data_IF_755635127770
#
_entry.id   IF_755635127770
#
_cell.length_a   1.000
_cell.length_b   1.000
_cell.length_c   1.000
_cell.angle_alpha   90.00
_cell.angle_beta   90.00
_cell.angle_gamma   90.00
#
_symmetry.space_group_name_H-M   'P 1'
#
loop_
_entity.id
_entity.type
_entity.pdbx_description
1 polymer ?
#
# COMPACT_ATOMS: atom_id res chain seq x y z
N UNK A 1 -3.33 -21.26 4.87
CA UNK A 1 -2.73 -22.66 4.22
C UNK A 1 -1.90 -23.31 5.48
N UNK A 2 -2.25 -24.52 5.37
CA UNK A 2 -1.30 -25.72 6.26
C UNK A 2 -0.34 -26.20 5.41
N UNK A 3 0.98 -26.32 5.87
CA UNK A 3 2.16 -27.17 5.30
C UNK A 3 2.96 -27.79 6.35
N UNK A 4 3.45 -28.77 5.70
CA UNK A 4 4.30 -29.85 6.51
C UNK A 4 5.52 -29.56 6.04
N UNK A 5 6.57 -30.30 7.49
CA UNK A 5 7.69 -30.36 6.63
C UNK A 5 8.61 -31.01 5.69
N UNK A 6 7.51 -32.16 5.19
CA UNK A 6 7.74 -32.62 3.76
C UNK A 6 7.26 -32.04 3.15
N UNK A 7 6.04 -31.05 3.06
CA UNK A 7 5.25 -29.88 1.92
C UNK A 7 6.74 -28.91 1.38
N UNK A 8 7.14 -28.48 2.92
CA UNK A 8 8.50 -27.46 2.61
C UNK A 8 9.57 -28.36 1.63
N UNK A 9 9.99 -29.61 1.68
CA UNK A 9 10.57 -29.68 0.84
C UNK A 9 10.32 -30.55 -0.58
N UNK A 10 9.22 -30.75 -0.83
CA UNK A 10 8.85 -31.42 -2.43
C UNK A 10 7.73 -30.11 -2.98
N UNK A 11 7.80 -29.34 -1.72
CA UNK A 11 6.40 -28.70 -2.43
C UNK A 11 6.87 -26.80 -2.31
N UNK A 12 8.10 -26.81 -2.26
CA UNK A 12 8.23 -25.40 -1.59
C UNK A 12 7.83 -24.17 -3.06
N UNK A 13 7.84 -24.34 -3.98
CA UNK A 13 7.35 -23.69 -4.95
C UNK A 13 5.95 -23.26 -4.27
N UNK A 14 4.87 -24.04 -4.23
CA UNK A 14 3.65 -23.59 -3.42
C UNK A 14 3.70 -23.21 -2.48
N UNK A 15 4.65 -23.78 -1.33
CA UNK A 15 4.66 -22.36 -0.62
C UNK A 15 5.15 -21.38 -0.47
N UNK A 16 6.09 -20.84 -1.27
CA UNK A 16 6.41 -20.05 -1.96
C UNK A 16 5.38 -18.22 -2.47
N UNK A 17 4.54 -19.68 -3.65
CA UNK A 17 3.81 -18.64 -4.17
C UNK A 17 2.59 -18.42 -2.49
N UNK A 18 2.23 -19.35 -2.13
CA UNK A 18 1.17 -18.80 -1.06
C UNK A 18 1.47 -17.28 0.02
N UNK A 19 3.02 -17.41 0.17
CA UNK A 19 3.62 -16.45 0.76
C UNK A 19 3.81 -15.15 -0.11
N UNK A 20 3.99 -15.30 -1.00
CA UNK A 20 3.92 -14.31 -2.09
C UNK A 20 2.58 -13.71 -2.35
N UNK A 21 1.40 -14.43 -2.30
CA UNK A 21 0.18 -13.84 -2.26
C UNK A 21 -0.22 -13.37 -0.67
N UNK A 22 0.62 -12.68 0.15
CA UNK A 22 0.30 -13.16 1.08
C UNK A 22 -0.84 -13.35 2.41
N UNK A 23 -0.42 -15.06 1.82
CA UNK A 23 -1.65 -15.85 2.68
C UNK A 23 -0.57 -16.34 3.95
N UNK A 24 -0.93 -16.52 5.01
CA UNK A 24 -0.41 -17.28 6.10
C UNK A 24 -0.69 -18.48 5.85
N UNK A 25 1.32 -19.35 6.17
CA UNK A 25 1.04 -20.34 6.43
C UNK A 25 1.31 -20.64 7.68
N UNK A 26 0.79 -22.39 8.15
CA UNK A 26 0.79 -22.60 9.14
C UNK A 26 1.83 -23.88 8.74
N UNK A 27 3.04 -24.15 9.88
CA UNK A 27 3.90 -24.47 9.58
C UNK A 27 3.87 -26.04 10.49
N UNK A 28 3.55 -27.31 10.25
CA UNK A 28 3.34 -28.40 11.02
C UNK A 28 4.31 -29.69 10.96
N UNK A 29 4.79 -29.69 11.87
CA UNK A 29 5.50 -31.38 12.35
C UNK A 29 4.80 -32.10 13.21
N UNK A 30 4.75 -33.24 12.41
CA UNK A 30 3.77 -34.99 13.04
C UNK A 30 2.64 -34.47 13.97
N UNK A 31 2.33 -33.63 12.79
CA UNK A 31 0.48 -33.18 13.43
C UNK A 31 0.11 -32.24 14.38
N UNK A 32 1.32 -31.15 14.81
CA UNK A 32 1.41 -30.61 15.48
C UNK A 32 1.95 -29.07 14.94
N UNK A 33 1.20 -27.85 15.28
CA UNK A 33 1.27 -26.50 14.88
C UNK A 33 3.07 -26.01 15.72
N UNK A 34 3.64 -25.88 14.68
CA UNK A 34 5.22 -25.03 15.58
C UNK A 34 5.27 -24.11 14.80
N UNK A 35 5.13 -23.65 13.78
CA UNK A 35 5.14 -22.30 13.25
C UNK A 35 4.52 -21.17 12.46
N UNK A 36 4.28 -19.86 12.15
CA UNK A 36 3.54 -19.23 11.27
C UNK A 36 4.32 -18.80 10.35
N UNK A 37 4.44 -19.09 9.08
CA UNK A 37 5.28 -17.99 8.04
C UNK A 37 4.44 -17.16 7.59
N UNK A 38 4.96 -16.10 7.83
CA UNK A 38 3.66 -14.62 6.97
C UNK A 38 4.94 -13.77 5.94
N UNK A 39 4.47 -13.30 5.16
CA UNK A 39 5.25 -12.24 4.42
C UNK A 39 5.96 -11.42 5.07
N UNK A 40 7.20 -11.33 4.69
CA UNK A 40 7.64 -9.53 5.90
C UNK A 40 7.00 -9.09 4.74
N UNK A 41 5.97 -7.64 5.23
CA UNK A 41 5.53 -6.53 4.81
C UNK A 41 6.87 -5.87 4.32
N UNK A 42 7.14 -5.12 3.03
CA UNK A 42 8.16 -4.57 2.50
C UNK A 42 8.08 -3.17 3.47
N UNK A 43 9.18 -3.44 4.40
CA UNK A 43 9.51 -2.09 5.07
C UNK A 43 8.42 -0.92 4.56
N UNK A 44 7.17 -0.65 5.41
CA UNK A 44 6.22 -0.33 4.65
C UNK A 44 6.88 1.30 3.99
N UNK A 45 6.45 1.26 2.79
CA UNK A 45 7.34 2.21 2.13
C UNK A 45 7.28 3.66 2.96
N UNK A 46 8.48 4.41 3.50
CA UNK A 46 7.78 5.27 4.45
C UNK A 46 6.88 6.14 4.43
N UNK A 47 5.51 6.13 5.06
CA UNK A 47 4.73 6.72 4.38
C UNK A 47 4.50 8.61 4.43
N UNK A 48 4.97 9.08 3.63
CA UNK A 48 5.43 10.01 2.73
C UNK A 48 4.02 11.06 4.06
N UNK A 49 4.47 11.64 4.34
CA UNK A 49 3.47 12.64 5.02
C UNK A 49 2.90 13.02 4.13
N UNK A 50 1.32 13.75 4.01
CA UNK A 50 0.98 14.53 2.94
C UNK A 50 1.51 15.94 3.03
N UNK A 51 2.44 15.98 4.25
CA UNK A 51 3.15 17.69 4.47
C UNK A 51 4.36 17.69 3.41
N UNK A 52 4.77 16.52 3.36
CA UNK A 52 6.72 16.38 2.52
C UNK A 52 6.42 16.21 1.25
N UNK A 53 5.04 16.03 0.52
CA UNK A 53 4.80 16.13 -1.18
C UNK A 53 4.98 17.73 -1.39
N UNK A 54 5.79 18.23 -2.05
CA UNK A 54 6.04 19.41 -2.87
C UNK A 54 4.76 19.76 -3.82
N UNK A 55 3.70 19.31 -3.35
CA UNK A 55 2.45 19.92 -3.73
C UNK A 55 1.66 20.61 -2.77
N UNK A 56 2.05 20.01 -1.56
CA UNK A 56 1.21 20.52 -0.09
C UNK A 56 1.63 22.06 -0.05
N UNK A 57 0.74 22.98 0.18
CA UNK A 57 0.57 24.41 0.11
C UNK A 57 1.43 25.48 -1.08
N UNK A 58 1.39 24.04 -2.26
CA UNK A 58 1.48 25.20 -3.55
C UNK A 58 0.52 26.36 -3.91
N UNK A 59 -0.70 26.23 -3.09
CA UNK A 59 -1.64 27.44 -3.33
C UNK A 59 -1.75 28.43 -2.10
N UNK A 60 -0.98 27.80 -0.52
CA UNK A 60 -1.37 28.51 0.38
C UNK A 60 -0.47 30.68 0.31
N UNK A 61 0.07 30.74 -0.57
CA UNK A 61 0.27 32.16 -0.86
C UNK A 61 0.06 32.67 -1.69
N UNK A 62 -1.50 32.15 -2.23
CA UNK A 62 -2.14 32.74 -3.49
C UNK A 62 -3.38 33.15 -3.09
N UNK A 63 -3.28 34.58 -2.59
CA UNK A 63 -4.36 35.22 -2.24
C UNK A 63 -5.22 35.33 -3.06
N UNK A 64 -5.45 35.28 -4.07
CA UNK A 64 -5.98 35.32 -5.66
C UNK A 64 -7.29 34.23 -4.96
N UNK A 65 -6.77 33.09 -4.64
CA UNK A 65 -7.24 31.51 -4.11
C UNK A 65 -7.97 31.64 -3.46
N UNK A 66 -8.08 32.74 -2.53
CA UNK A 66 -8.68 32.32 -0.91
C UNK A 66 -9.80 31.86 -1.05
N UNK A 67 -10.96 32.27 -2.12
CA UNK A 67 -12.17 31.68 -2.44
C UNK A 67 -12.09 30.72 -3.63
N UNK A 68 -11.87 29.51 -3.40
CA UNK A 68 -11.76 28.28 -4.72
C UNK A 68 -13.12 28.35 -5.43
N UNK A 69 -14.18 28.42 -4.93
CA UNK A 69 -15.49 28.36 -5.53
C UNK A 69 -15.83 29.91 -6.45
N UNK A 70 -15.21 31.24 -6.05
CA UNK A 70 -15.13 32.38 -6.76
C UNK A 70 -14.14 32.34 -8.01
N UNK A 71 -13.26 31.83 -7.56
CA UNK A 71 -12.05 31.39 -8.65
C UNK A 71 -12.49 30.29 -9.82
N UNK A 72 -12.87 29.08 -9.41
CA UNK A 72 -13.43 28.41 -10.59
C UNK A 72 -14.31 29.11 -11.49
N UNK A 73 -15.34 29.63 -10.78
CA UNK A 73 -16.51 30.38 -11.44
C UNK A 73 -15.68 31.21 -12.71
N UNK A 74 -14.97 32.03 -12.17
CA UNK A 74 -13.99 33.03 -13.00
C UNK A 74 -13.55 32.46 -13.74
N UNK A 75 -12.92 31.52 -13.96
CA UNK A 75 -12.78 30.49 -15.02
C UNK A 75 -12.98 29.97 -16.07
N UNK A 76 -14.19 29.57 -15.26
CA UNK A 76 -15.43 28.98 -16.20
C UNK A 76 -16.18 30.06 -17.18
N UNK A 77 -16.47 31.33 -16.90
CA UNK A 77 -16.61 32.51 -17.37
C UNK A 77 -16.49 32.47 -19.06
N UNK A 78 -17.18 32.66 -20.23
CA UNK A 78 -17.11 32.52 -21.50
C UNK A 78 -15.70 33.37 -21.77
N UNK A 79 -14.76 33.03 -22.27
CA UNK A 79 -13.55 34.10 -23.14
C UNK A 79 -14.23 35.04 -24.09
N UNK A 80 -14.61 36.10 -23.72
CA UNK A 80 -15.51 37.60 -24.59
C UNK A 80 -14.25 37.50 -25.52
N UNK A 81 -15.00 37.04 -26.99
CA UNK A 81 -14.45 37.60 -28.29
C UNK A 81 -14.01 38.85 -28.41
#
# INVERSE_FOLDING_TARGET
>A
MEASMLDLRKKMKDVMSAIERHERVILTYRGRQRAVITPLDEVAKPTVKVADLPAFGMWAKRSEMSDAVAFVKKLREPRGN
#
